data_IF_713058393366
#
_entry.id   IF_713058393366
#
_cell.length_a   1.000
_cell.length_b   1.000
_cell.length_c   1.000
_cell.angle_alpha   90.00
_cell.angle_beta   90.00
_cell.angle_gamma   90.00
#
_symmetry.space_group_name_H-M   'P 1'
#
loop_
_entity.id
_entity.type
_entity.pdbx_description
1 polymer ?
#
# COMPACT_ATOMS: atom_id res chain seq x y z
N UNK A 1 -23.77 -14.20 -28.95
CA UNK A 1 -24.37 -16.26 -28.66
C UNK A 1 -25.59 -15.91 -27.76
N UNK A 2 -26.02 -16.87 -28.06
CA UNK A 2 -27.68 -16.40 -27.25
C UNK A 2 -27.37 -17.13 -25.88
N UNK A 3 -28.38 -16.54 -25.27
CA UNK A 3 -27.89 -16.42 -23.53
C UNK A 3 -28.12 -17.95 -23.29
N UNK A 4 -28.83 -18.86 -23.60
CA UNK A 4 -28.86 -20.40 -23.34
C UNK A 4 -27.44 -21.16 -23.67
N UNK A 5 -26.51 -20.25 -24.84
CA UNK A 5 -25.01 -20.93 -24.51
C UNK A 5 -24.11 -20.07 -23.43
N UNK A 6 -24.30 -19.24 -23.19
CA UNK A 6 -23.89 -18.68 -21.98
C UNK A 6 -23.76 -19.95 -20.79
N UNK A 7 -25.19 -20.04 -20.38
CA UNK A 7 -25.66 -20.55 -19.85
C UNK A 7 -25.31 -22.46 -19.13
N UNK A 8 -25.28 -22.63 -20.77
CA UNK A 8 -24.44 -24.19 -20.86
C UNK A 8 -23.05 -24.22 -21.19
N UNK A 9 -22.37 -23.15 -21.07
CA UNK A 9 -21.26 -23.18 -20.98
C UNK A 9 -20.73 -23.02 -19.54
N UNK A 10 -21.32 -22.10 -18.85
CA UNK A 10 -21.49 -22.46 -17.28
C UNK A 10 -21.38 -23.34 -16.53
N UNK A 11 -22.57 -24.54 -16.50
CA UNK A 11 -23.09 -25.44 -16.34
C UNK A 11 -21.80 -26.31 -16.57
N UNK A 12 -21.37 -26.08 -18.18
CA UNK A 12 -20.24 -27.31 -18.02
C UNK A 12 -18.85 -27.26 -17.26
N UNK A 13 -18.45 -25.91 -17.44
CA UNK A 13 -17.41 -25.06 -16.71
C UNK A 13 -17.35 -25.93 -15.48
N UNK A 14 -18.12 -25.77 -14.44
CA UNK A 14 -19.27 -26.07 -12.69
C UNK A 14 -18.77 -27.36 -13.03
N UNK A 15 -19.26 -28.35 -13.92
CA UNK A 15 -19.70 -29.85 -13.81
C UNK A 15 -18.06 -30.43 -14.19
N UNK A 16 -16.95 -29.71 -14.83
CA UNK A 16 -15.84 -30.06 -14.98
C UNK A 16 -15.25 -30.02 -13.16
N UNK A 17 -15.40 -28.98 -12.69
CA UNK A 17 -14.35 -28.58 -11.60
C UNK A 17 -15.40 -29.98 -10.67
N UNK A 18 -16.48 -29.87 -10.21
CA UNK A 18 -17.19 -31.05 -9.76
C UNK A 18 -16.27 -32.48 -10.33
N UNK A 19 -16.24 -32.69 -11.37
CA UNK A 19 -15.52 -34.04 -11.95
C UNK A 19 -13.97 -34.27 -11.44
N UNK A 20 -13.73 -33.29 -11.48
CA UNK A 20 -12.10 -32.90 -11.29
C UNK A 20 -11.66 -32.13 -9.96
N UNK A 21 -12.88 -32.31 -8.87
CA UNK A 21 -12.63 -31.92 -7.63
C UNK A 21 -11.33 -31.84 -6.46
N UNK A 22 -10.55 -32.78 -6.89
CA UNK A 22 -9.12 -32.50 -6.13
C UNK A 22 -7.78 -31.59 -7.07
N UNK A 23 -7.89 -31.85 -8.24
CA UNK A 23 -7.57 -30.76 -9.03
C UNK A 23 -7.84 -29.45 -9.00
N UNK A 24 -8.87 -29.41 -9.04
CA UNK A 24 -9.48 -27.65 -9.32
C UNK A 24 -9.41 -27.24 -7.27
N UNK A 25 -9.83 -27.94 -6.51
CA UNK A 25 -9.45 -27.91 -5.29
C UNK A 25 -8.15 -27.51 -5.19
N UNK A 26 -7.03 -27.80 -5.44
CA UNK A 26 -5.72 -28.41 -5.33
C UNK A 26 -5.03 -26.17 -5.97
N UNK A 27 -5.96 -26.14 -7.01
CA UNK A 27 -5.52 -24.92 -8.08
C UNK A 27 -6.42 -23.63 -6.91
N UNK A 28 -7.45 -23.58 -6.70
CA UNK A 28 -8.20 -23.01 -5.95
C UNK A 28 -7.44 -22.82 -4.35
N UNK A 29 -7.13 -23.50 -4.01
CA UNK A 29 -6.25 -23.22 -3.04
C UNK A 29 -4.54 -22.32 -2.89
N UNK A 30 -4.02 -23.20 -3.88
CA UNK A 30 -2.64 -22.00 -4.60
C UNK A 30 -3.53 -20.89 -5.15
N UNK A 31 -4.17 -20.36 -5.75
CA UNK A 31 -4.42 -19.13 -5.95
C UNK A 31 -4.80 -18.43 -4.72
N UNK A 32 -5.65 -19.39 -3.71
CA UNK A 32 -5.98 -18.43 -2.67
C UNK A 32 -4.88 -17.93 -1.45
N UNK A 33 -3.98 -18.85 -1.50
CA UNK A 33 -2.51 -17.99 -0.81
C UNK A 33 -1.67 -17.09 -1.63
N UNK A 34 -1.91 -17.34 -3.25
CA UNK A 34 -1.03 -16.29 -3.92
C UNK A 34 -1.87 -14.71 -3.71
N UNK A 35 -3.15 -14.60 -4.03
CA UNK A 35 -3.73 -13.61 -3.36
C UNK A 35 -3.80 -13.13 -2.39
N UNK A 36 -4.03 -14.28 -0.76
CA UNK A 36 -3.44 -13.74 -0.20
C UNK A 36 -2.50 -13.29 0.37
N UNK A 37 -1.10 -13.58 -0.72
CA UNK A 37 0.19 -13.26 -0.38
C UNK A 37 0.21 -11.38 -1.09
N UNK A 38 -0.68 -11.66 -2.22
CA UNK A 38 -0.33 -10.10 -2.98
C UNK A 38 -0.94 -9.47 -2.11
N UNK A 39 -2.20 -9.66 -1.34
CA UNK A 39 -3.24 -8.54 -0.45
C UNK A 39 -2.27 -7.65 0.92
N UNK A 40 -1.68 -9.13 1.28
CA UNK A 40 -0.06 -8.46 2.70
C UNK A 40 0.62 -7.94 2.25
N UNK A 41 1.09 -8.40 1.07
CA UNK A 41 2.31 -7.23 0.43
C UNK A 41 1.94 -6.26 0.37
N UNK A 42 0.82 -5.74 -0.54
CA UNK A 42 -0.46 -3.94 -0.77
C UNK A 42 -0.28 -3.65 0.50
N UNK A 43 -0.91 -4.41 1.37
CA UNK A 43 -1.26 -3.77 2.48
C UNK A 43 -0.12 -3.17 3.36
N UNK A 44 1.15 -4.22 3.76
CA UNK A 44 2.34 -3.52 3.35
C UNK A 44 2.79 -2.41 3.42
N UNK A 45 2.64 -2.07 1.90
CA UNK A 45 3.48 -1.39 1.18
C UNK A 45 2.56 -0.30 1.12
N UNK A 46 0.93 -0.61 0.97
CA UNK A 46 0.37 1.32 1.57
C UNK A 46 0.27 1.64 2.48
N UNK A 47 0.20 0.97 3.56
CA UNK A 47 0.90 1.35 5.24
C UNK A 47 1.97 1.93 5.23
N UNK A 48 2.94 1.97 4.76
CA UNK A 48 4.33 2.23 5.05
C UNK A 48 4.10 3.69 3.94
N UNK A 49 3.34 3.20 2.55
CA UNK A 49 3.48 4.94 2.09
C UNK A 49 2.67 6.01 2.60
N UNK A 50 1.54 5.14 3.72
CA UNK A 50 0.34 6.21 4.59
C UNK A 50 1.52 6.49 5.63
N UNK A 51 2.13 5.54 6.41
CA UNK A 51 2.71 5.94 6.85
C UNK A 51 4.24 7.47 6.91
N UNK A 52 4.77 7.26 5.51
CA UNK A 52 5.50 7.95 4.91
C UNK A 52 4.73 9.72 4.52
N UNK A 53 3.63 9.32 4.30
CA UNK A 53 2.69 10.37 3.76
C UNK A 53 2.41 11.76 4.92
N UNK A 54 2.12 10.79 6.01
CA UNK A 54 1.68 11.60 7.18
C UNK A 54 2.80 11.75 7.77
N UNK A 55 4.08 11.71 7.68
CA UNK A 55 5.20 11.96 8.27
C UNK A 55 5.62 13.63 7.35
N UNK A 56 5.93 13.05 5.86
CA UNK A 56 5.97 14.15 5.25
C UNK A 56 5.00 15.43 5.45
N UNK A 57 3.37 15.29 5.77
CA UNK A 57 3.06 16.33 6.32
C UNK A 57 3.22 16.79 7.30
N UNK A 58 4.17 15.96 8.51
CA UNK A 58 4.52 17.11 9.28
C UNK A 58 5.58 17.77 9.32
N UNK A 59 6.47 18.54 10.30
CA UNK A 59 7.55 19.47 9.87
C UNK A 59 8.41 19.20 9.66
N UNK A 60 9.24 18.59 8.79
CA UNK A 60 10.06 18.20 8.22
C UNK A 60 11.34 19.02 8.56
N UNK A 61 11.65 19.89 8.95
CA UNK A 61 12.89 21.08 9.77
C UNK A 61 12.19 21.96 10.48
N UNK A 62 12.87 21.97 11.46
CA UNK A 62 12.72 23.34 12.10
C UNK A 62 13.86 24.24 12.25
N UNK A 63 13.91 25.36 12.04
CA UNK A 63 15.44 26.35 12.44
C UNK A 63 15.15 27.09 13.11
N UNK A 64 16.21 27.28 14.20
CA UNK A 64 15.98 28.22 15.39
C UNK A 64 16.95 28.94 15.23
N UNK A 65 16.32 30.58 15.03
CA UNK A 65 17.61 31.52 15.40
C UNK A 65 17.87 31.87 15.95
N UNK A 66 19.50 33.00 16.00
CA UNK A 66 20.20 33.48 17.06
C UNK A 66 19.35 34.53 18.11
N UNK A 67 19.59 35.14 19.41
CA UNK A 67 18.77 35.83 20.04
C UNK A 67 18.91 37.46 20.02
N UNK A 68 20.36 37.43 18.98
CA UNK A 68 20.31 39.05 18.36
C UNK A 68 19.10 39.13 17.55
N UNK A 69 18.87 38.08 16.23
CA UNK A 69 17.83 38.45 15.31
C UNK A 69 16.65 39.26 15.76
N UNK A 70 16.84 40.61 14.83
CA UNK A 70 15.83 41.78 14.77
C UNK A 70 14.45 40.46 13.79
N UNK A 71 13.00 40.85 14.14
CA UNK A 71 12.04 40.12 13.22
C UNK A 71 11.77 40.32 12.28
N UNK A 72 12.33 41.52 11.72
CA UNK A 72 12.68 41.83 10.02
C UNK A 72 13.82 40.92 9.59
N UNK A 73 15.12 40.84 10.07
CA UNK A 73 15.81 39.95 9.79
C UNK A 73 15.38 38.15 10.00
N UNK A 74 14.51 37.25 10.58
CA UNK A 74 13.89 35.92 10.76
C UNK A 74 13.04 36.25 9.53
N UNK A 75 12.21 37.58 9.51
CA UNK A 75 11.44 37.23 7.86
C UNK A 75 12.53 37.46 6.67
N UNK A 76 13.53 38.15 6.35
CA UNK A 76 14.00 38.17 5.32
C UNK A 76 14.92 36.64 5.00
N UNK A 77 15.14 35.62 6.26
CA UNK A 77 15.91 35.12 6.14
C UNK A 77 14.61 33.90 5.86
N UNK A 78 13.53 34.18 6.32
CA UNK A 78 12.12 32.96 6.02
C UNK A 78 12.16 33.49 4.33
N UNK A 79 11.70 34.72 3.86
CA UNK A 79 11.27 34.67 2.23
C UNK A 79 12.36 34.09 1.55
N UNK A 80 13.74 34.00 2.07
CA UNK A 80 14.71 33.89 1.32
C UNK A 80 14.41 31.89 1.28
N UNK A 81 14.07 30.99 2.51
CA UNK A 81 14.07 30.00 2.82
C UNK A 81 12.55 29.87 1.99
N UNK A 82 11.58 30.53 1.59
CA UNK A 82 10.46 29.90 1.04
C UNK A 82 10.80 30.06 -0.32
N UNK A 83 11.31 30.43 -1.11
CA UNK A 83 12.33 30.61 -1.96
C UNK A 83 12.95 29.05 -3.01
N UNK A 84 12.83 28.25 -1.98
CA UNK A 84 13.54 27.14 -2.14
C UNK A 84 12.63 26.17 -3.25
N UNK A 85 12.97 25.22 -3.79
CA UNK A 85 11.91 24.26 -4.84
C UNK A 85 11.46 23.15 -4.18
N UNK A 86 12.49 22.69 -3.02
CA UNK A 86 11.93 21.70 -1.71
C UNK A 86 11.43 22.24 -0.75
N UNK A 87 10.96 23.45 -0.76
CA UNK A 87 9.63 24.10 0.96
C UNK A 87 8.79 23.83 -0.38
N UNK A 88 7.70 23.54 0.76
CA UNK A 88 5.67 23.65 0.25
C UNK A 88 5.43 24.92 1.02
N UNK A 89 5.46 24.86 2.53
CA UNK A 89 5.32 26.00 3.05
C UNK A 89 6.16 26.47 4.38
N UNK A 90 6.16 27.42 5.17
CA UNK A 90 6.88 27.37 6.32
C UNK A 90 5.32 28.48 6.99
N UNK A 91 6.06 28.18 8.76
CA UNK A 91 5.00 28.43 9.64
C UNK A 91 6.51 29.47 10.65
N UNK A 92 6.06 30.77 11.00
CA UNK A 92 6.82 31.42 11.89
C UNK A 92 5.85 31.23 13.27
N UNK A 93 7.06 30.49 14.34
CA UNK A 93 6.67 30.45 15.90
C UNK A 93 7.36 31.11 16.20
N UNK A 94 6.33 32.17 17.26
CA UNK A 94 7.19 32.86 18.47
C UNK A 94 7.50 32.42 19.18
N UNK A 95 8.54 32.86 20.21
CA UNK A 95 9.21 31.78 21.69
C UNK A 95 7.58 31.84 22.52
N UNK A 96 6.68 33.14 22.54
CA UNK A 96 5.45 32.62 23.25
C UNK A 96 4.27 31.93 22.41
N UNK A 97 4.18 31.76 21.64
CA UNK A 97 3.69 30.84 20.66
C UNK A 97 4.03 29.04 20.95
N UNK A 98 5.49 29.08 20.70
CA UNK A 98 6.32 27.51 21.34
C UNK A 98 5.74 27.67 22.45
N UNK A 99 5.82 28.54 23.89
CA UNK A 99 5.63 28.15 25.35
C UNK A 99 4.39 27.95 25.25
N UNK A 100 3.44 28.84 24.89
CA UNK A 100 1.58 28.32 24.99
C UNK A 100 1.56 27.01 24.40
N UNK A 101 2.02 26.20 23.21
CA UNK A 101 2.08 24.69 22.71
C UNK A 101 2.38 23.91 23.49
N UNK A 102 4.10 23.98 24.46
CA UNK A 102 4.39 22.95 25.74
C UNK A 102 3.66 23.12 26.43
N UNK A 103 2.94 24.24 27.12
CA UNK A 103 1.60 24.02 28.11
C UNK A 103 0.76 22.90 27.90
N UNK A 104 0.25 23.33 26.52
CA UNK A 104 -0.62 22.39 26.12
C UNK A 104 -0.61 21.16 25.98
N UNK A 105 0.44 20.23 25.58
CA UNK A 105 0.96 19.14 25.19
C UNK A 105 1.62 18.37 26.14
N UNK A 106 3.05 19.56 27.05
CA UNK A 106 3.69 18.63 28.05
C UNK A 106 3.15 18.80 29.44
N UNK A 107 2.42 20.20 29.85
CA UNK A 107 1.78 20.40 31.10
C UNK A 107 0.19 19.91 31.12
N UNK A 108 -0.31 18.98 30.43
CA UNK A 108 -1.39 18.83 30.52
C UNK A 108 -1.67 17.86 32.16
N UNK A 109 -2.63 18.49 32.80
CA UNK A 109 -2.81 18.00 33.85
C UNK A 109 -1.99 18.62 35.12
N UNK A 110 -1.18 19.40 34.14
CA UNK A 110 0.23 20.13 35.96
C UNK A 110 0.47 21.71 35.55
N UNK A 111 -0.63 21.99 35.29
CA UNK A 111 -0.65 23.47 34.87
C UNK A 111 -0.06 24.67 35.89
N UNK A 112 0.14 23.78 36.76
CA UNK A 112 0.45 24.73 38.21
C UNK A 112 2.50 24.91 38.19
N UNK A 113 2.98 23.74 37.75
CA UNK A 113 4.20 23.90 37.29
C UNK A 113 4.38 25.58 36.11
N UNK A 114 3.42 25.41 35.13
CA UNK A 114 3.91 26.72 34.25
C UNK A 114 3.92 28.33 34.93
N UNK A 115 3.18 28.25 35.78
CA UNK A 115 2.82 29.88 36.49
C UNK A 115 4.61 30.11 37.41
N UNK A 116 5.33 29.01 37.85
CA UNK A 116 6.79 29.73 37.91
C UNK A 116 7.66 29.96 36.95
N UNK A 117 6.78 30.45 35.68
CA UNK A 117 7.63 31.01 34.77
C UNK A 117 7.25 31.77 33.74
N UNK A 118 5.91 32.64 34.39
CA UNK A 118 5.01 33.45 34.19
C UNK A 118 5.78 34.51 33.92
N UNK A 119 6.94 35.25 34.67
CA UNK A 119 8.05 36.27 34.62
C UNK A 119 9.37 35.76 33.90
N UNK A 120 9.08 34.73 33.33
CA UNK A 120 10.54 34.06 32.88
C UNK A 120 10.29 33.20 31.96
N UNK A 121 10.33 32.91 30.37
CA UNK A 121 9.13 32.20 29.96
C UNK A 121 10.95 31.35 29.39
N UNK A 122 11.10 30.09 29.52
CA UNK A 122 12.27 29.28 28.70
C UNK A 122 12.38 28.92 27.26
N UNK A 123 11.89 29.47 27.00
CA UNK A 123 11.71 29.54 25.29
C UNK A 123 11.67 31.01 24.75
N UNK A 124 11.89 32.36 25.42
CA UNK A 124 12.22 33.32 25.28
C UNK A 124 12.83 33.36 24.16
N UNK A 125 13.83 33.15 23.84
CA UNK A 125 14.99 32.58 22.45
C UNK A 125 14.82 31.45 21.31
N UNK A 126 13.36 31.06 21.72
CA UNK A 126 13.25 29.94 20.89
C UNK A 126 12.15 30.00 19.79
N UNK A 127 12.17 31.75 19.31
CA UNK A 127 11.47 31.76 17.74
C UNK A 127 12.29 30.75 16.83
N UNK A 128 11.31 30.18 15.74
CA UNK A 128 11.83 29.38 15.01
C UNK A 128 10.91 29.14 13.72
N UNK A 129 11.12 28.86 12.60
CA UNK A 129 10.43 28.67 11.55
C UNK A 129 10.40 27.03 11.53
N UNK A 130 8.92 26.70 11.22
CA UNK A 130 8.82 25.40 11.00
C UNK A 130 8.12 24.99 9.08
N UNK A 131 9.31 23.82 8.78
CA UNK A 131 9.81 23.95 7.33
C UNK A 131 8.77 22.94 6.82
N UNK A 132 8.02 22.91 6.01
CA UNK A 132 7.39 21.90 5.46
C UNK A 132 7.87 21.11 3.95
N UNK A 133 7.76 20.37 3.87
CA UNK A 133 8.64 19.44 2.89
C UNK A 133 7.69 19.43 2.11
N UNK A 134 8.08 19.76 0.49
CA UNK A 134 7.43 18.74 -0.58
C UNK A 134 7.60 17.31 -0.77
N UNK A 135 8.65 16.84 -0.69
CA UNK A 135 9.49 15.30 -0.39
C UNK A 135 9.98 15.24 0.82
N UNK A 136 9.94 14.13 1.62
CA UNK A 136 10.41 13.82 2.65
C UNK A 136 12.08 13.64 1.52
N UNK A 137 12.54 13.50 0.56
CA UNK A 137 13.90 13.03 0.30
C UNK A 137 14.59 14.46 0.00
N UNK A 138 14.02 15.71 -0.22
CA UNK A 138 14.87 17.04 -0.23
C UNK A 138 15.08 17.47 1.24
N UNK A 139 14.69 16.57 2.55
CA UNK A 139 15.21 17.08 3.26
C UNK A 139 16.66 17.15 3.43
N UNK A 140 17.37 16.28 3.21
CA UNK A 140 18.88 16.12 3.29
C UNK A 140 19.34 17.62 2.42
N UNK A 141 19.12 18.09 1.19
CA UNK A 141 19.35 19.01 0.59
C UNK A 141 18.69 20.36 1.48
N UNK A 142 17.22 20.59 1.51
CA UNK A 142 17.15 21.90 2.44
C UNK A 142 18.25 21.99 3.24
N UNK A 143 18.30 20.88 4.27
CA UNK A 143 19.33 20.75 5.12
C UNK A 143 20.73 21.77 5.24
N UNK A 144 21.00 20.91 4.14
CA UNK A 144 23.15 21.25 3.57
C UNK A 144 23.05 22.75 3.33
N UNK A 145 21.71 22.97 2.87
CA UNK A 145 21.45 24.95 2.14
C UNK A 145 21.34 25.42 3.55
N UNK A 146 20.71 25.16 4.43
CA UNK A 146 20.47 25.71 5.99
C UNK A 146 21.10 26.09 6.14
N UNK A 147 22.39 24.86 6.65
CA UNK A 147 23.91 25.11 7.18
C UNK A 147 24.54 26.13 6.77
N UNK A 148 24.41 26.34 5.31
CA UNK A 148 25.00 27.39 4.98
C UNK A 148 24.70 28.83 5.71
N UNK A 149 23.34 29.07 6.10
CA UNK A 149 22.86 30.39 6.51
C UNK A 149 22.92 30.54 8.27
N UNK A 150 24.21 29.20 8.59
CA UNK A 150 24.57 29.46 10.06
C UNK A 150 25.17 30.76 10.07
N UNK A 151 26.24 31.50 9.41
CA UNK A 151 26.76 32.85 9.48
C UNK A 151 25.60 33.63 9.08
N UNK A 152 24.65 33.70 8.94
CA UNK A 152 23.05 34.75 8.55
C UNK A 152 22.49 34.50 9.62
N UNK A 153 22.86 34.18 10.54
CA UNK A 153 21.58 34.02 11.97
C UNK A 153 20.86 33.02 12.47
N UNK A 154 21.25 31.63 11.42
CA UNK A 154 20.75 30.40 11.85
C UNK A 154 21.80 29.73 12.77
N UNK A 155 20.64 29.19 14.15
CA UNK A 155 21.23 29.25 15.85
C UNK A 155 21.67 27.32 15.43
N UNK A 156 20.25 26.80 15.08
CA UNK A 156 20.38 25.38 14.84
C UNK A 156 19.11 24.75 14.32
N UNK A 157 19.58 24.02 13.75
CA UNK A 157 18.50 23.20 12.67
C UNK A 157 18.54 21.43 13.45
N UNK A 158 16.78 21.69 13.66
CA UNK A 158 16.15 20.18 14.03
C UNK A 158 15.42 19.99 12.65
N UNK A 159 16.31 18.29 12.77
CA UNK A 159 15.42 17.17 11.71
C UNK A 159 14.81 16.61 12.43
N UNK A 160 13.45 15.86 11.61
CA UNK A 160 12.49 15.01 11.74
C UNK A 160 13.18 13.92 11.99
N UNK A 161 14.36 13.25 12.34
CA UNK A 161 15.31 12.19 12.17
C UNK A 161 14.88 10.98 11.89
N UNK A 162 13.52 10.90 12.35
CA UNK A 162 12.73 9.72 12.18
C UNK A 162 12.60 9.20 10.69
N UNK A 163 12.26 10.44 9.99
CA UNK A 163 11.36 10.91 8.09
C UNK A 163 12.33 10.12 7.15
N UNK A 164 13.62 10.70 6.76
CA UNK A 164 13.87 10.59 5.83
C UNK A 164 14.91 9.40 5.64
N UNK A 165 16.22 9.17 6.38
CA UNK A 165 17.05 8.35 5.88
C UNK A 165 16.74 6.80 6.27
N UNK A 166 15.83 6.44 6.93
CA UNK A 166 15.50 5.23 7.67
C UNK A 166 14.07 4.59 6.65
N UNK A 167 13.32 5.42 5.85
CA UNK A 167 12.11 5.28 5.11
C UNK A 167 12.31 4.92 3.77
N UNK A 168 13.30 6.27 3.05
CA UNK A 168 13.05 6.44 1.77
C UNK A 168 13.68 5.34 1.00
N UNK A 169 14.80 4.90 1.66
CA UNK A 169 15.89 3.89 0.96
C UNK A 169 14.44 2.13 1.30
N UNK A 170 14.25 1.89 2.13
CA UNK A 170 13.57 0.88 3.27
C UNK A 170 12.68 0.48 2.00
N UNK A 171 11.54 1.73 1.59
CA UNK A 171 10.16 1.87 0.87
C UNK A 171 10.41 1.47 -0.63
N UNK A 172 11.62 1.47 -1.02
CA UNK A 172 12.38 1.30 -2.86
C UNK A 172 12.56 -0.11 -2.34
N UNK A 173 13.45 -0.33 -1.77
CA UNK A 173 13.85 -1.92 -1.13
C UNK A 173 12.59 -2.97 -0.94
N UNK A 174 11.76 -2.67 -0.04
CA UNK A 174 10.59 -3.37 0.29
C UNK A 174 9.41 -3.25 -1.19
N UNK A 175 9.54 -2.29 -2.03
CA UNK A 175 8.58 -1.76 -3.69
C UNK A 175 8.81 -2.93 -4.26
N UNK A 176 10.23 -2.75 -4.66
CA UNK A 176 10.78 -4.11 -5.61
C UNK A 176 10.96 -5.64 -5.36
N UNK A 177 10.99 -5.85 -3.80
CA UNK A 177 10.56 -6.88 -3.66
C UNK A 177 9.43 -7.43 -3.40
N UNK A 178 8.48 -7.10 -3.06
CA UNK A 178 7.22 -6.93 -3.17
C UNK A 178 6.89 -7.56 -4.78
N UNK A 179 6.98 -6.29 -5.79
CA UNK A 179 6.63 -6.85 -6.77
C UNK A 179 7.34 -7.97 -7.37
N UNK A 180 8.65 -8.36 -7.34
CA UNK A 180 9.34 -10.03 -7.23
C UNK A 180 8.43 -10.49 -7.13
N UNK A 181 8.11 -10.78 -5.57
CA UNK A 181 7.36 -11.70 -5.28
C UNK A 181 5.90 -12.15 -6.09
N UNK A 182 5.36 -10.91 -5.98
CA UNK A 182 4.53 -10.93 -6.47
C UNK A 182 4.51 -11.26 -8.39
N UNK A 183 5.34 -11.21 -8.93
CA UNK A 183 5.46 -11.72 -10.15
C UNK A 183 5.92 -13.05 -9.89
N UNK A 184 6.28 -13.88 -8.91
CA UNK A 184 6.64 -14.97 -9.11
C UNK A 184 5.50 -16.04 -8.81
N UNK A 185 4.40 -15.33 -7.83
CA UNK A 185 3.48 -15.71 -7.80
C UNK A 185 2.76 -15.67 -8.59
N UNK A 186 2.56 -14.68 -9.62
CA UNK A 186 1.75 -15.26 -11.00
C UNK A 186 2.16 -16.01 -11.77
N UNK A 187 3.34 -16.22 -12.38
CA UNK A 187 3.38 -16.99 -13.16
C UNK A 187 3.82 -19.09 -12.26
N UNK A 188 3.61 -18.66 -10.90
CA UNK A 188 3.25 -20.29 -9.84
C UNK A 188 1.70 -20.40 -10.60
N UNK A 189 0.66 -19.22 -10.43
CA UNK A 189 -0.76 -19.64 -10.16
C UNK A 189 -0.67 -19.69 -11.77
N UNK A 190 -0.44 -19.08 -12.88
CA UNK A 190 -0.64 -19.91 -14.22
C UNK A 190 -0.26 -20.97 -14.64
N UNK A 191 0.94 -21.77 -13.78
CA UNK A 191 1.35 -22.62 -14.44
C UNK A 191 0.14 -23.75 -13.46
N UNK A 192 -0.32 -23.75 -12.35
CA UNK A 192 -0.72 -24.53 -11.55
C UNK A 192 -2.41 -24.68 -12.26
N UNK A 193 -2.63 -23.62 -12.84
CA UNK A 193 -4.19 -23.39 -13.73
C UNK A 193 -4.00 -24.09 -15.03
N UNK A 194 -3.11 -24.14 -15.31
CA UNK A 194 -2.43 -24.71 -17.20
C UNK A 194 -2.71 -26.10 -16.62
N UNK A 195 -2.19 -26.90 -15.34
CA UNK A 195 -2.02 -27.97 -15.12
C UNK A 195 -3.45 -28.81 -14.88
N UNK A 196 -4.22 -27.58 -13.80
CA UNK A 196 -5.65 -28.36 -13.64
C UNK A 196 -6.92 -28.46 -15.19
N UNK A 197 -6.63 -27.31 -15.94
CA UNK A 197 -7.16 -27.28 -17.31
C UNK A 197 -6.39 -28.42 -17.94
N UNK A 198 -5.61 -28.77 -18.23
CA UNK A 198 -4.86 -30.33 -18.79
C UNK A 198 -5.51 -31.51 -18.76
N UNK A 199 -5.49 -31.66 -17.35
CA UNK A 199 -5.85 -32.56 -16.60
C UNK A 199 -7.96 -32.78 -16.75
N UNK A 200 -8.78 -31.84 -16.72
CA UNK A 200 -9.71 -31.37 -17.17
C UNK A 200 -9.90 -32.39 -18.64
N UNK A 201 -9.43 -31.47 -19.32
CA UNK A 201 -9.00 -31.52 -20.70
C UNK A 201 -8.99 -33.23 -21.02
N UNK A 202 -7.98 -34.10 -20.47
CA UNK A 202 -7.89 -35.12 -20.87
C UNK A 202 -9.06 -36.46 -20.37
N UNK A 203 -9.69 -36.02 -18.91
CA UNK A 203 -10.72 -36.82 -18.81
C UNK A 203 -12.25 -36.15 -19.22
N UNK A 204 -11.79 -35.31 -20.23
CA UNK A 204 -13.11 -35.15 -21.55
C UNK A 204 -12.63 -35.47 -22.72
N UNK A 205 -11.49 -36.62 -22.71
CA UNK A 205 -10.94 -36.25 -24.43
C UNK A 205 -12.06 -37.06 -25.40
N UNK A 206 -12.94 -38.27 -24.93
CA UNK A 206 -13.96 -39.15 -25.87
C UNK A 206 -14.88 -38.02 -26.16
N UNK A 207 -15.64 -37.48 -25.00
CA UNK A 207 -16.71 -36.10 -25.29
C UNK A 207 -16.38 -35.29 -26.10
N UNK A 208 -14.93 -34.60 -26.42
CA UNK A 208 -14.80 -33.88 -27.00
C UNK A 208 -14.23 -34.48 -28.66
N UNK A 209 -13.96 -35.50 -28.35
CA UNK A 209 -13.81 -36.14 -29.81
C UNK A 209 -14.77 -36.28 -30.27
N UNK A 210 -16.23 -36.99 -29.56
CA UNK A 210 -17.31 -37.45 -30.56
C UNK A 210 -18.06 -35.63 -30.93
N UNK A 211 -18.06 -34.38 -29.84
CA UNK A 211 -18.30 -32.96 -30.07
C UNK A 211 -18.08 -32.86 -31.48
N UNK A 212 -16.36 -33.01 -32.15
CA UNK A 212 -15.75 -32.20 -33.19
C UNK A 212 -16.09 -33.65 -34.11
N UNK A 213 -16.56 -34.72 -34.17
CA UNK A 213 -17.08 -35.39 -35.00
C UNK A 213 -18.38 -34.98 -35.67
N UNK A 214 -19.50 -34.07 -34.50
CA UNK A 214 -20.75 -34.19 -35.00
C UNK A 214 -20.87 -32.22 -35.74
N UNK A 215 -19.75 -32.02 -35.61
CA UNK A 215 -19.31 -30.48 -36.16
C UNK A 215 -19.07 -29.56 -35.18
N UNK A 216 -19.18 -29.77 -33.83
CA UNK A 216 -19.02 -28.58 -33.04
C UNK A 216 -17.88 -27.69 -33.34
N UNK A 217 -17.80 -26.31 -33.44
CA UNK A 217 -16.92 -25.30 -33.88
C UNK A 217 -15.91 -25.62 -32.30
N UNK A 218 -14.36 -25.25 -32.63
CA UNK A 218 -13.33 -25.30 -31.89
C UNK A 218 -13.20 -24.05 -30.50
N UNK A 219 -14.36 -23.03 -30.59
CA UNK A 219 -15.04 -22.31 -29.93
C UNK A 219 -15.48 -22.59 -28.65
N UNK A 220 -16.68 -23.79 -29.19
CA UNK A 220 -17.94 -24.35 -28.48
C UNK A 220 -17.10 -25.20 -27.83
N UNK A 221 -16.46 -25.97 -27.32
CA UNK A 221 -15.18 -27.17 -27.30
C UNK A 221 -14.69 -26.40 -26.16
N UNK A 222 -13.65 -25.25 -26.92
CA UNK A 222 -13.14 -24.69 -25.58
C UNK A 222 -13.34 -24.06 -24.41
N UNK A 223 -14.71 -23.25 -24.90
CA UNK A 223 -15.52 -22.54 -23.80
C UNK A 223 -15.68 -23.12 -22.11
N UNK A 224 -16.22 -24.13 -21.83
CA UNK A 224 -16.15 -24.92 -20.31
C UNK A 224 -14.86 -24.59 -19.83
N UNK A 225 -13.66 -24.89 -20.59
CA UNK A 225 -12.60 -24.96 -19.35
C UNK A 225 -12.30 -23.37 -19.69
N UNK A 226 -12.17 -22.59 -20.02
CA UNK A 226 -12.36 -21.18 -19.83
C UNK A 226 -13.01 -20.43 -18.85
N UNK A 227 -14.35 -21.16 -18.71
CA UNK A 227 -14.96 -20.93 -17.44
C UNK A 227 -14.57 -21.65 -16.18
N UNK A 228 -14.23 -23.10 -16.75
CA UNK A 228 -13.69 -23.36 -15.32
C UNK A 228 -12.39 -22.57 -14.53
N UNK A 229 -11.51 -22.11 -15.58
CA UNK A 229 -10.32 -21.40 -15.10
C UNK A 229 -10.72 -20.15 -14.49
N UNK A 230 -11.76 -19.11 -15.13
CA UNK A 230 -12.42 -17.95 -14.33
C UNK A 230 -12.82 -18.51 -13.04
N UNK A 231 -13.70 -19.35 -13.04
CA UNK A 231 -14.35 -19.14 -11.69
C UNK A 231 -13.31 -19.96 -10.63
N UNK A 232 -12.11 -20.84 -10.91
CA UNK A 232 -11.03 -20.95 -10.38
C UNK A 232 -10.64 -19.93 -9.59
N UNK A 233 -10.16 -19.22 -10.70
CA UNK A 233 -9.51 -17.92 -10.07
C UNK A 233 -10.91 -16.58 -9.53
N UNK A 234 -11.73 -16.79 -9.73
CA UNK A 234 -12.53 -15.91 -9.07
C UNK A 234 -12.98 -16.31 -7.38
N UNK A 235 -13.24 -17.73 -7.64
CA UNK A 235 -13.13 -18.45 -5.63
C UNK A 235 -11.97 -18.39 -5.60
N UNK A 236 -11.19 -18.84 -5.91
CA UNK A 236 -9.27 -18.52 -5.54
C UNK A 236 -9.28 -17.12 -4.73
N UNK A 237 -9.53 -16.03 -5.51
CA UNK A 237 -9.65 -14.55 -5.32
C UNK A 237 -10.38 -14.25 -3.77
N UNK A 238 -11.85 -14.26 -4.20
CA UNK A 238 -13.19 -13.76 -3.46
C UNK A 238 -12.51 -14.50 -1.95
N UNK A 239 -12.35 -15.73 -1.41
CA UNK A 239 -12.09 -16.48 -0.21
C UNK A 239 -11.01 -15.90 0.34
N UNK A 240 -9.69 -15.75 0.25
CA UNK A 240 -8.44 -15.07 0.65
C UNK A 240 -8.85 -13.43 0.86
N UNK A 241 -10.03 -12.67 0.37
CA UNK A 241 -9.92 -11.43 0.13
C UNK A 241 -10.72 -11.45 1.64
N UNK A 242 -12.01 -12.02 1.82
CA UNK A 242 -12.74 -12.32 2.66
C UNK A 242 -12.26 -12.42 3.91
N UNK A 243 -10.86 -13.33 3.84
CA UNK A 243 -10.53 -14.10 4.91
C UNK A 243 -9.18 -12.57 5.57
N UNK A 244 -8.93 -12.10 4.70
CA UNK A 244 -7.89 -11.14 4.73
C UNK A 244 -8.52 -9.56 5.15
N UNK A 245 -9.78 -9.42 5.15
CA UNK A 245 -10.59 -8.74 5.80
C UNK A 245 -10.63 -8.34 6.92
N UNK A 246 -11.33 -9.71 7.89
CA UNK A 246 -11.28 -9.89 8.91
C UNK A 246 -9.79 -9.71 9.67
N UNK A 247 -8.69 -10.26 9.24
CA UNK A 247 -7.45 -10.18 9.56
C UNK A 247 -6.50 -9.06 10.00
N UNK A 248 -7.21 -8.32 8.68
CA UNK A 248 -6.61 -6.85 8.59
C UNK A 248 -7.05 -5.49 9.94
N UNK A 249 -8.82 -6.11 9.93
CA UNK A 249 -9.30 -5.52 10.55
C UNK A 249 -8.75 -5.61 11.90
N UNK A 250 -8.71 -6.75 12.92
CA UNK A 250 -8.39 -7.32 13.92
C UNK A 250 -7.08 -7.07 13.97
N UNK A 251 -5.66 -6.70 13.36
CA UNK A 251 -5.01 -6.42 13.43
C UNK A 251 -4.96 -4.72 13.86
N UNK A 252 -5.47 -4.34 13.18
CA UNK A 252 -5.51 -2.95 13.48
C UNK A 252 -5.98 -2.64 14.75
N UNK A 253 -7.09 -3.20 15.36
CA UNK A 253 -7.96 -3.08 16.54
C UNK A 253 -6.71 -3.49 17.53
N UNK A 254 -6.20 -4.72 17.43
CA UNK A 254 -4.89 -5.16 18.21
C UNK A 254 -4.03 -4.20 18.51
N UNK A 255 -3.55 -3.34 17.81
CA UNK A 255 -2.31 -2.61 17.52
C UNK A 255 -2.71 -1.58 18.17
N UNK A 256 -3.80 -0.85 17.85
CA UNK A 256 -4.84 0.40 18.49
C UNK A 256 -4.33 0.08 20.29
N UNK A 257 -5.12 -0.67 20.24
CA UNK A 257 -5.59 -1.51 21.66
C UNK A 257 -3.79 -1.46 22.68
N UNK A 258 -2.90 -1.97 22.23
CA UNK A 258 -1.72 -2.49 22.54
C UNK A 258 -0.37 -1.62 22.80
N UNK A 259 -0.93 -0.69 21.71
CA UNK A 259 -0.15 0.16 21.58
C UNK A 259 -0.46 1.40 21.64
N UNK A 260 -1.14 1.97 21.94
CA UNK A 260 -2.12 3.38 21.93
C UNK A 260 -0.87 4.17 22.01
N UNK A 261 0.28 4.36 22.77
CA UNK A 261 1.36 4.74 22.84
C UNK A 261 2.17 5.40 21.58
N UNK A 262 2.15 4.39 20.70
CA UNK A 262 2.54 4.68 19.44
C UNK A 262 1.33 4.74 18.12
N UNK A 263 0.59 4.65 18.99
CA UNK A 263 -0.60 5.13 17.50
C UNK A 263 -0.52 6.09 17.07
N UNK A 264 0.06 7.30 17.44
CA UNK A 264 0.32 8.53 17.27
C UNK A 264 1.43 8.37 15.81
N UNK A 265 2.31 7.73 16.07
CA UNK A 265 3.52 7.17 15.11
C UNK A 265 2.89 6.50 13.86
N UNK A 266 2.24 5.18 14.27
CA UNK A 266 1.56 4.42 13.69
C UNK A 266 0.20 4.35 13.10
N UNK A 267 0.06 5.87 12.17
CA UNK A 267 -1.30 5.72 11.60
C UNK A 267 -1.36 4.86 10.68
N UNK A 268 -2.20 3.70 10.40
CA UNK A 268 -2.70 2.44 9.84
C UNK A 268 -3.61 3.36 9.13
N UNK A 269 -4.03 2.49 7.69
CA UNK A 269 -4.94 2.99 6.60
C UNK A 269 -5.91 2.39 6.99
N UNK A 270 -7.31 3.23 7.19
CA UNK A 270 -8.39 2.86 7.52
C UNK A 270 -8.59 1.18 6.12
N UNK A 271 -9.26 0.45 6.75
CA UNK A 271 -9.49 -1.20 6.23
C UNK A 271 -10.33 -0.62 4.52
N UNK A 272 -11.79 0.45 4.84
CA UNK A 272 -12.45 0.76 3.34
C UNK A 272 -11.41 1.70 2.39
N UNK A 273 -10.43 1.94 2.88
CA UNK A 273 -9.65 2.60 1.97
C UNK A 273 -8.83 2.04 1.42
N UNK A 274 -8.28 0.69 2.18
CA UNK A 274 -7.48 -0.25 1.27
C UNK A 274 -7.95 -0.78 0.25
N UNK A 275 -9.49 -1.34 1.15
CA UNK A 275 -9.95 -2.39 0.06
C UNK A 275 -10.72 -1.50 -1.25
N UNK A 276 -10.59 -0.44 -0.77
CA UNK A 276 -11.31 0.46 -2.49
C UNK A 276 -10.40 0.04 -3.15
N UNK A 277 -9.07 0.27 -3.10
CA UNK A 277 -7.99 -0.30 -4.69
C UNK A 277 -7.62 -1.85 -4.31
N UNK A 278 -7.93 -2.18 -3.10
CA UNK A 278 -7.08 -3.84 -3.05
C UNK A 278 -8.24 -5.07 -3.66
N UNK A 279 -9.53 -4.72 -3.07
CA UNK A 279 -10.92 -5.41 -3.73
C UNK A 279 -10.66 -5.37 -5.47
N UNK A 280 -10.70 -4.79 -6.30
CA UNK A 280 -10.96 -4.92 -7.50
C UNK A 280 -9.65 -5.11 -8.31
N UNK A 281 -8.46 -5.03 -7.72
CA UNK A 281 -7.15 -5.24 -8.34
C UNK A 281 -6.77 -6.56 -8.22
N UNK A 282 -7.27 -7.51 -6.98
CA UNK A 282 -7.18 -8.62 -6.33
C UNK A 282 -8.00 -9.61 -7.34
N UNK A 283 -9.15 -9.10 -7.56
CA UNK A 283 -10.31 -9.68 -8.12
C UNK A 283 -9.84 -9.80 -9.63
N UNK A 284 -9.15 -8.81 -10.46
CA UNK A 284 -9.21 -8.51 -11.62
C UNK A 284 -7.98 -9.43 -11.98
N UNK A 285 -7.11 -9.39 -10.93
CA UNK A 285 -5.67 -10.69 -11.35
C UNK A 285 -6.39 -12.01 -10.82
N UNK A 286 -7.19 -12.40 -9.90
CA UNK A 286 -7.48 -13.42 -9.99
C UNK A 286 -8.14 -14.22 -10.71
N UNK A 287 -9.24 -12.98 -11.56
CA UNK A 287 -9.60 -13.37 -12.94
C UNK A 287 -9.19 -13.66 -14.05
N UNK A 288 -8.28 -12.52 -14.16
CA UNK A 288 -7.26 -12.19 -15.55
C UNK A 288 -6.35 -13.86 -15.45
N UNK A 289 -5.83 -14.38 -14.24
CA UNK A 289 -4.70 -15.23 -14.27
C UNK A 289 -5.29 -16.79 -14.34
N UNK A 290 -7.01 -16.56 -13.94
CA UNK A 290 -7.42 -17.81 -14.61
C UNK A 290 -8.01 -17.69 -15.60
N UNK A 291 -8.39 -16.63 -16.50
CA UNK A 291 -8.57 -16.55 -17.83
C UNK A 291 -7.43 -17.00 -18.48
N UNK A 292 -5.95 -16.21 -18.27
CA UNK A 292 -4.42 -16.54 -18.80
C UNK A 292 -4.36 -18.05 -18.86
N UNK A 293 -4.54 -18.57 -17.66
CA UNK A 293 -4.08 -19.89 -17.36
C UNK A 293 -4.84 -20.76 -18.53
N UNK A 294 -5.90 -20.59 -18.34
CA UNK A 294 -7.03 -21.54 -19.49
C UNK A 294 -6.67 -21.13 -20.60
N UNK A 295 -6.44 -20.11 -21.10
CA UNK A 295 -6.09 -19.47 -22.52
C UNK A 295 -5.26 -20.56 -23.26
N UNK A 296 -4.15 -20.08 -22.46
CA UNK A 296 -2.49 -20.67 -22.93
C UNK A 296 -2.56 -22.22 -23.01
N UNK A 297 -3.34 -22.81 -22.08
CA UNK A 297 -3.31 -24.31 -21.95
C UNK A 297 -4.30 -25.15 -22.98
N UNK A 298 -5.24 -24.57 -23.60
CA UNK A 298 -6.29 -24.61 -24.95
C UNK A 298 -5.72 -24.08 -26.19
N UNK A 299 -4.18 -23.14 -26.20
CA UNK A 299 -4.18 -22.92 -27.56
C UNK A 299 -2.87 -24.00 -27.78
N UNK A 300 -1.77 -24.45 -26.47
CA UNK A 300 -1.11 -25.47 -26.60
C UNK A 300 -1.96 -27.10 -26.96
N UNK A 301 -2.90 -27.64 -26.37
CA UNK A 301 -3.06 -28.83 -26.15
C UNK A 301 -4.51 -29.20 -27.14
N UNK A 302 -5.40 -28.14 -27.33
CA UNK A 302 -6.07 -28.42 -28.31
C UNK A 302 -6.18 -28.20 -29.58
N UNK A 303 -4.95 -28.30 -29.97
CA UNK A 303 -4.75 -28.04 -31.99
C UNK A 303 -4.87 -29.85 -31.93
N UNK A 304 -6.06 -30.20 -32.44
CA UNK A 304 -6.82 -31.35 -33.17
C UNK A 304 -7.93 -30.58 -34.47
#
# INVERSE_FOLDING_TARGET
MRASTIVYTLKQGLKNIYRNKMFSLASMATMAACIFMFSLFFAIVSNLDNMVREAESGVGVTVFFNSDMTTEQIQALGAQISERPEVDHLVYVSAEEAWEQYKKEYLKGAEELAEGFEQDNPLANSSHYEIYLKSVEDQQSLVDYLNTLMDQGVRQINQSEAVANTLGGFNSLLYYVSVAIIGVLLLVSIFLINNTVTIGIAVRKEEIAIMKLIGATDFFVRAPFIVEGLIIGLIGAAIPLFVFYFLYKQTILVVEEKFGILSSLLQFLPVKELYHTLLPVALLLGIGIGFIGSFITIRKHLKV
#
